data_IF_427695263883
#
_entry.id   IF_427695263883
#
_cell.length_a   1.000
_cell.length_b   1.000
_cell.length_c   1.000
_cell.angle_alpha   90.00
_cell.angle_beta   90.00
_cell.angle_gamma   90.00
#
_symmetry.space_group_name_H-M   'P 1'
#
loop_
_entity.id
_entity.type
_entity.pdbx_description
1 polymer ?
#
# COMPACT_ATOMS: atom_id res chain seq x y z
N UNK A 1 -32.58 -4.10 -25.25
CA UNK A 1 -32.24 -5.09 -23.59
C UNK A 1 -31.18 -4.39 -22.65
N UNK A 2 -31.09 -3.62 -21.50
CA UNK A 2 -30.47 -3.04 -21.08
C UNK A 2 -29.47 -4.19 -20.22
N UNK A 3 -28.39 -4.48 -20.64
CA UNK A 3 -27.76 -5.33 -19.50
C UNK A 3 -27.61 -4.70 -18.48
N UNK A 4 -27.75 -5.85 -17.57
CA UNK A 4 -27.87 -5.38 -15.80
C UNK A 4 -26.36 -5.31 -16.04
N UNK A 5 -26.14 -4.08 -15.37
CA UNK A 5 -25.20 -3.54 -14.89
C UNK A 5 -25.06 -4.29 -13.07
N UNK A 6 -24.53 -5.66 -13.21
CA UNK A 6 -24.01 -6.60 -12.18
C UNK A 6 -22.79 -6.20 -11.88
N UNK A 7 -22.32 -4.62 -11.18
CA UNK A 7 -21.24 -4.61 -10.66
C UNK A 7 -20.28 -5.93 -10.48
N UNK A 8 -19.40 -6.32 -10.48
CA UNK A 8 -18.56 -7.53 -10.36
C UNK A 8 -18.38 -6.64 -9.25
N UNK A 9 -18.10 -7.21 -7.37
CA UNK A 9 -17.60 -6.79 -6.44
C UNK A 9 -16.35 -7.65 -6.96
N UNK A 10 -15.57 -6.23 -6.27
CA UNK A 10 -14.00 -6.91 -6.57
C UNK A 10 -14.05 -8.31 -5.46
N UNK A 11 -13.11 -9.15 -5.79
CA UNK A 11 -12.61 -10.45 -5.07
C UNK A 11 -11.51 -10.41 -4.44
N UNK A 12 -11.60 -10.28 -3.09
CA UNK A 12 -10.54 -10.04 -2.21
C UNK A 12 -10.22 -11.59 -1.63
N UNK A 13 -8.62 -11.68 -1.94
CA UNK A 13 -8.07 -12.93 -1.35
C UNK A 13 -6.88 -12.66 0.27
N UNK A 14 -7.18 -12.81 1.16
CA UNK A 14 -6.35 -11.99 2.36
C UNK A 14 -5.28 -13.36 2.70
N UNK A 15 -4.05 -12.83 2.87
CA UNK A 15 -2.77 -13.64 3.21
C UNK A 15 -2.27 -12.48 4.47
N UNK A 16 -1.73 -13.95 5.45
CA UNK A 16 -0.84 -13.20 6.55
C UNK A 16 0.40 -13.54 5.54
N UNK A 17 1.31 -12.83 6.07
CA UNK A 17 2.82 -12.93 5.61
C UNK A 17 4.02 -12.45 6.35
N UNK A 18 4.50 -13.56 7.67
CA UNK A 18 5.73 -13.62 8.03
C UNK A 18 7.28 -12.58 7.36
N UNK A 19 7.05 -13.07 6.11
CA UNK A 19 8.70 -12.55 5.43
C UNK A 19 7.95 -11.33 5.17
N UNK A 20 7.02 -10.91 4.37
CA UNK A 20 6.57 -9.76 3.96
C UNK A 20 6.07 -8.80 5.31
N UNK A 21 6.10 -9.22 6.44
CA UNK A 21 5.86 -8.04 7.57
C UNK A 21 7.53 -7.79 7.90
N UNK A 22 8.52 -8.60 7.70
CA UNK A 22 10.07 -8.69 8.26
C UNK A 22 10.52 -7.25 7.20
N UNK A 23 10.00 -7.62 5.67
CA UNK A 23 10.73 -6.64 4.62
C UNK A 23 9.31 -5.36 4.67
N UNK A 24 8.29 -5.66 4.74
CA UNK A 24 7.77 -4.22 5.48
C UNK A 24 8.23 -3.27 6.66
N UNK A 25 8.31 -3.54 7.36
CA UNK A 25 9.07 -3.35 8.85
C UNK A 25 10.25 -2.65 8.22
N UNK A 26 11.46 -3.39 7.77
CA UNK A 26 12.65 -2.69 6.73
C UNK A 26 12.29 -1.55 5.95
N UNK A 27 11.03 -1.68 5.29
CA UNK A 27 10.96 -0.27 4.55
C UNK A 27 10.33 0.85 5.17
N UNK A 28 9.78 0.67 6.14
CA UNK A 28 9.37 1.71 6.99
C UNK A 28 10.07 2.16 7.95
N UNK A 29 10.96 1.44 8.14
CA UNK A 29 11.96 2.20 9.18
C UNK A 29 13.11 2.69 8.03
N UNK A 30 13.37 2.16 6.79
CA UNK A 30 14.34 3.02 5.61
C UNK A 30 13.53 4.47 5.09
N UNK A 31 11.86 4.57 5.29
CA UNK A 31 11.65 5.81 5.08
C UNK A 31 11.25 6.77 6.01
N UNK A 32 11.63 6.12 7.25
CA UNK A 32 11.91 7.11 7.98
C UNK A 32 10.19 7.29 9.30
N UNK A 33 9.86 6.06 8.75
CA UNK A 33 7.83 6.32 9.44
C UNK A 33 8.23 6.10 11.02
N UNK A 34 7.22 6.85 11.86
CA UNK A 34 7.36 6.73 13.18
C UNK A 34 6.92 5.63 13.58
N UNK A 35 7.97 4.39 14.52
CA UNK A 35 7.39 2.86 14.94
C UNK A 35 6.57 3.28 16.48
N UNK A 36 5.58 2.45 16.15
CA UNK A 36 5.18 1.86 17.52
C UNK A 36 5.90 1.54 18.74
N UNK A 37 6.69 0.54 18.48
CA UNK A 37 7.14 -0.12 19.57
C UNK A 37 8.94 -0.48 19.34
N UNK A 38 9.38 1.18 20.27
CA UNK A 38 10.73 1.33 20.33
C UNK A 38 11.91 0.15 20.19
N UNK A 39 11.29 -1.49 21.08
CA UNK A 39 11.72 -2.23 21.50
C UNK A 39 11.98 -3.40 20.12
N UNK A 40 10.83 -2.91 19.14
CA UNK A 40 10.93 -4.07 17.92
C UNK A 40 11.65 -2.96 16.91
N UNK A 41 12.00 -2.04 16.98
CA UNK A 41 12.29 -1.26 16.06
C UNK A 41 13.98 -1.23 16.27
N UNK A 42 14.47 -1.22 17.44
CA UNK A 42 16.15 -1.52 18.43
C UNK A 42 16.33 -2.41 17.79
N UNK A 43 15.55 -3.56 17.98
CA UNK A 43 15.75 -5.43 17.71
C UNK A 43 16.12 -5.28 15.75
N UNK A 44 15.48 -4.31 15.02
CA UNK A 44 15.16 -4.89 13.85
C UNK A 44 16.06 -3.89 12.95
N UNK A 45 16.60 -2.82 13.51
CA UNK A 45 17.63 -1.70 13.61
C UNK A 45 18.64 -2.15 12.82
N UNK A 46 19.40 -3.18 13.08
CA UNK A 46 21.05 -2.99 12.91
C UNK A 46 20.79 -4.82 11.50
N UNK A 47 19.78 -5.46 11.24
CA UNK A 47 19.67 -6.32 10.16
C UNK A 47 18.71 -5.63 9.16
N UNK A 48 18.38 -4.48 9.31
CA UNK A 48 17.51 -3.48 8.78
C UNK A 48 18.41 -2.62 7.71
N UNK A 49 19.58 -1.93 8.27
CA UNK A 49 20.73 -1.24 7.73
C UNK A 49 22.05 -2.46 6.86
N UNK A 50 21.93 -3.90 7.60
CA UNK A 50 22.90 -5.02 6.97
C UNK A 50 21.99 -5.09 5.21
N UNK A 51 21.01 -4.99 5.13
CA UNK A 51 19.94 -5.27 4.08
C UNK A 51 19.92 -3.97 3.42
N UNK A 52 20.06 -2.80 3.52
CA UNK A 52 19.83 -1.75 2.88
C UNK A 52 21.91 -1.75 2.57
N UNK A 53 22.82 -2.00 3.10
CA UNK A 53 24.10 -1.84 2.54
C UNK A 53 24.37 -3.03 1.63
N UNK A 54 23.65 -3.98 1.80
CA UNK A 54 24.08 -4.93 0.52
C UNK A 54 23.27 -4.96 -0.67
N UNK A 55 21.92 -4.22 -0.66
CA UNK A 55 21.04 -3.65 -1.48
C UNK A 55 21.55 -2.49 -2.24
N UNK A 56 22.34 -1.79 -1.43
CA UNK A 56 23.25 -0.58 -2.59
C UNK A 56 24.66 -1.31 -3.16
N UNK A 57 25.40 -1.97 -2.42
CA UNK A 57 26.67 -3.04 -2.49
C UNK A 57 26.06 -3.71 -4.26
N UNK A 58 24.57 -4.11 -4.00
CA UNK A 58 24.27 -4.65 -5.54
C UNK A 58 24.01 -3.75 -6.51
N UNK A 59 23.87 -2.55 -6.70
CA UNK A 59 23.78 -1.95 -7.60
C UNK A 59 21.73 -1.10 -7.45
N UNK A 60 21.25 -2.18 -6.05
CA UNK A 60 19.64 -1.48 -6.36
C UNK A 60 19.25 -0.04 -5.59
N UNK A 61 18.23 0.33 -6.02
CA UNK A 61 18.16 1.39 -5.39
C UNK A 61 16.81 1.12 -4.18
N UNK A 62 17.39 1.46 -3.11
CA UNK A 62 16.32 1.29 -2.04
C UNK A 62 14.65 1.40 -2.34
N UNK A 63 14.68 2.77 -2.80
CA UNK A 63 13.42 3.24 -2.77
C UNK A 63 11.82 2.82 -4.02
N UNK A 64 13.35 1.52 -4.68
CA UNK A 64 12.06 0.41 -5.55
C UNK A 64 12.60 -0.78 -5.48
N UNK A 65 13.91 -1.47 -5.06
CA UNK A 65 14.18 -2.60 -4.01
C UNK A 65 12.58 -3.18 -2.89
N UNK A 66 13.12 -1.84 -2.06
CA UNK A 66 12.49 -3.05 -0.61
C UNK A 66 10.90 -3.02 -0.89
N UNK A 67 10.35 -2.02 -1.72
CA UNK A 67 8.78 -2.25 -2.04
C UNK A 67 8.49 -3.26 -2.87
N UNK A 68 9.66 -3.34 -3.85
CA UNK A 68 9.45 -4.88 -4.79
C UNK A 68 9.65 -6.25 -3.33
N UNK A 69 10.73 -6.01 -3.17
CA UNK A 69 10.70 -7.54 -2.16
C UNK A 69 9.57 -7.52 -1.42
N UNK A 70 8.87 -6.55 -0.69
CA UNK A 70 7.39 -6.72 0.47
C UNK A 70 6.51 -7.41 -0.67
N UNK A 71 6.19 -6.95 -1.54
CA UNK A 71 5.26 -6.89 -2.92
C UNK A 71 5.04 -8.88 -2.99
N UNK A 72 6.98 -9.28 -3.33
CA UNK A 72 6.87 -10.60 -3.83
C UNK A 72 6.48 -11.47 -2.32
N UNK A 73 7.11 -11.25 -1.34
CA UNK A 73 7.22 -11.36 -0.03
C UNK A 73 6.07 -12.69 0.30
N UNK A 74 5.32 -12.26 -0.08
CA UNK A 74 4.19 -13.19 -0.15
C UNK A 74 4.08 -14.61 -1.14
N UNK A 75 4.37 -14.63 -2.02
CA UNK A 75 4.65 -15.51 -3.28
C UNK A 75 5.32 -16.31 -3.06
N UNK A 76 6.66 -16.54 -1.92
CA UNK A 76 8.17 -17.42 -2.15
C UNK A 76 7.77 -17.45 -0.57
N UNK A 77 8.09 -18.80 -0.39
CA UNK A 77 8.49 -19.36 1.03
C UNK A 77 9.98 -19.71 1.14
N UNK A 78 10.88 -19.41 0.02
CA UNK A 78 12.52 -19.84 0.18
C UNK A 78 12.84 -17.93 0.07
N UNK A 79 13.71 -17.24 0.79
CA UNK A 79 14.03 -16.05 0.45
C UNK A 79 15.31 -15.80 -0.54
N UNK A 80 15.75 -17.25 -1.09
CA UNK A 80 16.83 -17.31 -2.38
C UNK A 80 15.75 -17.10 -3.32
N UNK A 81 14.75 -17.44 -3.64
CA UNK A 81 13.70 -17.47 -4.79
C UNK A 81 13.01 -16.19 -5.19
N UNK A 82 12.96 -15.34 -3.73
CA UNK A 82 12.49 -14.49 -3.40
C UNK A 82 13.02 -13.41 -4.32
N UNK A 83 14.68 -13.19 -3.44
CA UNK A 83 15.61 -12.15 -4.09
C UNK A 83 15.89 -12.65 -5.20
N UNK A 84 16.24 -13.35 -6.03
CA UNK A 84 16.65 -14.01 -7.93
C UNK A 84 15.27 -13.54 -8.04
N UNK A 85 13.93 -13.14 -7.98
CA UNK A 85 12.81 -12.96 -8.91
C UNK A 85 12.71 -11.50 -8.61
N UNK A 86 13.18 -10.92 -7.56
CA UNK A 86 13.22 -9.03 -7.26
C UNK A 86 14.29 -8.47 -8.03
N UNK A 87 15.19 -9.53 -7.93
CA UNK A 87 16.44 -8.80 -9.22
C UNK A 87 16.44 -9.12 -10.24
N UNK A 88 15.87 -10.24 -10.90
CA UNK A 88 15.40 -10.20 -11.97
C UNK A 88 14.20 -9.64 -12.72
N UNK A 89 13.46 -9.06 -11.85
CA UNK A 89 12.91 -8.21 -12.57
C UNK A 89 12.87 -6.95 -12.86
N UNK A 90 13.93 -5.84 -11.29
CA UNK A 90 14.35 -4.70 -11.60
C UNK A 90 15.68 -4.80 -12.35
N UNK A 91 16.49 -5.92 -12.91
CA UNK A 91 17.69 -5.71 -13.47
C UNK A 91 17.90 -6.50 -14.53
N UNK A 92 17.01 -7.79 -14.43
CA UNK A 92 17.30 -8.73 -15.43
C UNK A 92 17.53 -9.76 -14.94
N UNK A 93 17.70 -10.71 -15.88
CA UNK A 93 18.29 -12.10 -15.78
C UNK A 93 19.88 -12.37 -15.50
N UNK A 94 20.36 -12.29 -14.48
CA UNK A 94 21.83 -12.64 -14.04
C UNK A 94 22.56 -11.36 -14.43
N UNK A 95 21.44 -10.37 -13.92
CA UNK A 95 22.44 -9.17 -13.67
C UNK A 95 23.76 -8.89 -12.36
N UNK A 96 23.10 -9.85 -11.25
CA UNK A 96 23.91 -9.76 -10.42
C UNK A 96 24.90 -11.29 -10.06
N UNK A 97 26.12 -11.96 -9.66
CA UNK A 97 26.42 -13.08 -9.30
C UNK A 97 25.83 -13.63 -7.98
N UNK A 98 25.60 -14.86 -8.19
CA UNK A 98 25.07 -16.11 -7.03
C UNK A 98 25.54 -15.93 -5.36
N UNK A 99 26.54 -15.46 -5.56
CA UNK A 99 27.35 -14.96 -4.26
C UNK A 99 26.30 -13.01 -3.85
N UNK A 100 26.13 -12.60 -4.41
CA UNK A 100 25.01 -11.33 -4.09
C UNK A 100 23.67 -11.64 -4.09
N UNK A 101 23.18 -12.41 -4.57
CA UNK A 101 21.48 -13.31 -4.16
C UNK A 101 22.13 -13.98 -2.75
N UNK A 102 23.48 -14.99 -2.48
CA UNK A 102 23.16 -15.40 -1.55
C UNK A 102 23.15 -14.31 -0.04
N UNK A 103 24.25 -13.54 -0.42
CA UNK A 103 24.33 -12.31 0.59
C UNK A 103 23.25 -11.50 0.75
N UNK A 104 22.53 -11.24 0.21
CA UNK A 104 20.95 -10.62 0.41
C UNK A 104 19.98 -11.54 1.20
N UNK A 105 19.88 -12.73 0.68
CA UNK A 105 19.10 -13.99 1.05
C UNK A 105 19.55 -14.17 2.82
N UNK A 106 20.74 -13.85 3.23
CA UNK A 106 21.35 -14.12 4.53
C UNK A 106 21.08 -13.00 5.20
N UNK A 107 21.27 -11.45 4.65
CA UNK A 107 20.02 -10.39 4.91
C UNK A 107 18.89 -10.54 5.55
N UNK A 108 18.07 -10.95 4.79
CA UNK A 108 16.51 -11.56 4.88
C UNK A 108 16.19 -11.85 5.94
N UNK A 109 17.42 -13.70 6.12
CA UNK A 109 17.12 -14.20 6.76
C UNK A 109 17.74 -13.58 8.39
N UNK A 110 18.43 -12.93 8.56
CA UNK A 110 19.09 -12.64 9.41
C UNK A 110 17.71 -11.30 10.03
N UNK A 111 17.26 -10.93 9.53
CA UNK A 111 15.86 -10.13 9.77
C UNK A 111 14.62 -10.57 10.48
N UNK A 112 14.29 -11.63 9.22
CA UNK A 112 13.35 -12.65 10.19
C UNK A 112 13.78 -13.32 11.41
N UNK A 113 14.86 -13.86 11.95
CA UNK A 113 15.51 -13.94 12.57
C UNK A 113 15.80 -13.38 13.57
N UNK A 114 15.92 -11.83 13.79
CA UNK A 114 15.84 -10.76 15.04
C UNK A 114 14.20 -10.95 15.18
N UNK A 115 13.57 -10.65 14.09
CA UNK A 115 11.92 -10.32 14.46
C UNK A 115 11.62 -11.48 15.23
N UNK A 116 11.89 -13.05 15.34
CA UNK A 116 11.09 -14.15 15.53
C UNK A 116 12.11 -14.07 16.77
N UNK A 117 13.14 -14.11 17.41
CA UNK A 117 13.45 -13.78 18.70
C UNK A 117 12.70 -12.74 19.74
N UNK A 118 11.98 -11.50 19.17
CA UNK A 118 11.75 -10.97 19.70
C UNK A 118 10.16 -10.73 20.12
N UNK A 119 9.86 -11.60 18.83
CA UNK A 119 8.00 -12.29 18.75
C UNK A 119 8.04 -13.55 18.57
N UNK A 120 8.15 -14.90 18.85
CA UNK A 120 8.28 -16.09 18.81
C UNK A 120 6.92 -16.74 18.19
N UNK A 121 5.64 -15.89 18.79
CA UNK A 121 4.53 -16.45 18.45
C UNK A 121 3.68 -15.72 17.26
N UNK A 122 4.49 -14.49 16.45
CA UNK A 122 4.12 -13.32 15.64
C UNK A 122 3.27 -14.30 14.39
N UNK A 123 4.16 -15.40 13.88
CA UNK A 123 3.03 -16.08 12.68
C UNK A 123 1.67 -17.05 13.46
N UNK A 124 1.70 -16.98 14.16
CA UNK A 124 0.43 -17.81 14.80
C UNK A 124 -0.69 -16.30 15.08
N UNK A 125 -0.02 -15.43 15.97
CA UNK A 125 -0.68 -14.55 16.17
C UNK A 125 -1.17 -13.59 14.87
N UNK A 126 -0.55 -13.22 13.74
CA UNK A 126 -0.75 -12.77 12.62
C UNK A 126 -2.00 -13.52 12.01
N UNK A 127 -1.69 -14.55 12.01
CA UNK A 127 -2.93 -15.51 11.20
C UNK A 127 -4.49 -14.90 12.12
N UNK A 128 -4.32 -14.68 13.20
CA UNK A 128 -5.74 -14.77 13.90
C UNK A 128 -6.00 -13.05 13.98
N UNK A 129 -4.85 -12.04 14.12
CA UNK A 129 -5.05 -10.08 13.50
C UNK A 129 -6.00 -9.91 12.77
N UNK A 130 -6.20 -10.77 11.75
CA UNK A 130 -6.62 -10.68 10.46
C UNK A 130 -8.47 -10.26 10.44
N UNK A 131 -8.90 -10.74 11.93
CA UNK A 131 -10.20 -11.25 12.23
C UNK A 131 -10.96 -10.19 11.97
N UNK A 132 -10.77 -9.14 13.09
CA UNK A 132 -11.43 -7.57 13.10
C UNK A 132 -11.41 -6.92 11.57
N UNK A 133 -10.27 -6.95 10.88
CA UNK A 133 -9.95 -6.11 10.04
C UNK A 133 -11.22 -6.93 8.70
N UNK A 134 -11.65 -8.00 8.59
CA UNK A 134 -12.04 -9.09 7.92
C UNK A 134 -13.58 -8.65 7.55
N UNK A 135 -14.22 -8.15 9.21
CA UNK A 135 -15.36 -8.36 9.61
C UNK A 135 -16.32 -7.38 9.11
N UNK A 136 -15.31 -5.79 9.41
CA UNK A 136 -15.33 -4.58 9.17
C UNK A 136 -15.55 -4.33 7.90
N UNK A 137 -14.67 -5.19 6.95
CA UNK A 137 -14.59 -5.05 5.68
C UNK A 137 -15.63 -5.81 5.11
N UNK A 138 -16.13 -6.38 5.49
CA UNK A 138 -17.24 -7.61 4.67
C UNK A 138 -18.27 -6.64 5.51
N UNK A 139 -18.82 -5.90 6.64
CA UNK A 139 -19.70 -4.75 6.77
C UNK A 139 -19.80 -3.65 6.22
N UNK A 140 -18.73 -3.10 5.78
CA UNK A 140 -18.80 -1.55 4.75
C UNK A 140 -17.89 -1.58 3.33
N UNK A 141 -17.17 -2.31 3.36
CA UNK A 141 -15.83 -2.31 1.97
C UNK A 141 -16.95 -2.58 0.81
N UNK A 142 -17.53 -3.80 0.51
CA UNK A 142 -17.69 -3.60 -0.72
C UNK A 142 -18.67 -2.49 -0.95
N UNK A 143 -19.86 -1.96 -0.14
CA UNK A 143 -20.90 -0.23 0.20
C UNK A 143 -19.91 0.48 -0.83
N UNK A 144 -18.80 0.73 0.12
CA UNK A 144 -17.61 1.50 -0.35
C UNK A 144 -17.15 1.52 -2.04
N UNK A 145 -16.45 0.13 -1.92
CA UNK A 145 -15.86 0.18 -3.50
C UNK A 145 -17.08 0.37 -4.68
N UNK A 146 -18.37 0.25 -4.48
CA UNK A 146 -19.79 0.68 -4.94
C UNK A 146 -19.83 1.92 -5.15
N UNK A 147 -19.55 2.37 -4.12
CA UNK A 147 -19.55 4.23 -4.05
C UNK A 147 -18.56 4.61 -4.93
N UNK A 148 -17.10 4.33 -4.68
CA UNK A 148 -16.25 4.92 -6.02
C UNK A 148 -16.38 4.30 -6.84
N UNK A 149 -16.99 3.16 -7.51
CA UNK A 149 -17.36 3.24 -8.96
C UNK A 149 -18.14 4.29 -9.54
N UNK A 150 -19.22 4.52 -8.83
CA UNK A 150 -20.37 5.92 -8.97
C UNK A 150 -19.64 7.28 -9.32
N UNK A 151 -18.41 7.22 -8.44
CA UNK A 151 -17.94 8.02 -8.88
C UNK A 151 -16.85 8.65 -10.02
N UNK A 152 -16.63 7.27 -10.58
CA UNK A 152 -15.28 7.14 -11.32
C UNK A 152 -15.94 6.49 -12.62
N UNK A 153 -14.68 6.52 -13.60
CA UNK A 153 -14.95 5.38 -14.58
C UNK A 153 -15.57 4.02 -14.72
N UNK A 154 -15.92 3.72 -15.80
CA UNK A 154 -16.09 2.12 -16.05
C UNK A 154 -14.79 1.15 -15.47
N UNK A 155 -14.50 0.39 -14.63
CA UNK A 155 -13.31 -0.17 -14.50
C UNK A 155 -12.38 0.19 -13.91
N UNK A 156 -12.70 1.32 -13.39
CA UNK A 156 -12.12 1.90 -11.98
C UNK A 156 -11.33 1.03 -10.87
N UNK A 157 -12.23 0.38 -10.26
CA UNK A 157 -11.71 -0.50 -9.43
C UNK A 157 -11.21 -1.82 -10.04
N UNK A 158 -10.23 -2.68 -9.19
CA UNK A 158 -9.96 -3.88 -9.93
C UNK A 158 -10.66 -5.58 -9.69
N UNK A 159 -11.01 -6.49 -10.74
CA UNK A 159 -11.84 -7.39 -10.13
C UNK A 159 -11.59 -8.01 -9.33
N UNK A 160 -10.39 -8.23 -9.09
CA UNK A 160 -9.86 -8.83 -7.92
C UNK A 160 -8.69 -8.03 -7.02
N UNK A 161 -8.19 -8.31 -5.85
CA UNK A 161 -7.14 -7.96 -5.24
C UNK A 161 -6.59 -9.13 -4.60
N UNK A 162 -5.06 -8.48 -4.29
CA UNK A 162 -4.76 -9.67 -2.86
C UNK A 162 -4.55 -8.68 -1.26
N UNK A 163 -4.98 -8.62 -0.41
CA UNK A 163 -4.39 -8.02 0.76
C UNK A 163 -3.55 -8.98 1.53
N UNK A 164 -2.42 -8.50 1.74
CA UNK A 164 -1.09 -9.30 2.81
C UNK A 164 -0.98 -8.38 4.14
N UNK A 165 -1.94 -9.29 4.68
CA UNK A 165 -1.94 -9.40 6.27
C UNK A 165 0.02 -8.42 7.14
N UNK A 166 0.09 -7.99 7.46
CA UNK A 166 1.98 -7.65 8.21
C UNK A 166 1.44 -7.10 9.28
N UNK A 167 2.69 -7.72 10.07
CA UNK A 167 2.78 -7.36 11.78
C UNK A 167 2.69 -5.74 12.19
N UNK A 168 1.83 -5.25 12.70
CA UNK A 168 2.14 -3.83 12.75
C UNK A 168 3.43 -3.30 13.62
N UNK A 169 4.22 -2.28 13.05
CA UNK A 169 5.27 -1.52 13.16
C UNK A 169 5.04 -0.22 13.58
N UNK A 170 4.14 0.61 12.24
CA UNK A 170 3.73 2.22 12.58
C UNK A 170 2.80 2.35 13.62
N UNK A 171 1.72 1.12 13.73
CA UNK A 171 0.62 1.06 14.63
C UNK A 171 -0.77 1.68 13.25
N UNK A 172 -0.74 0.68 12.06
CA UNK A 172 -1.75 0.78 10.97
C UNK A 172 -1.60 2.12 9.79
N UNK A 173 -0.42 0.94 9.33
CA UNK A 173 0.28 1.41 7.96
C UNK A 173 0.12 0.25 7.05
N UNK A 174 -0.23 0.81 5.75
CA UNK A 174 0.00 -0.29 4.42
C UNK A 174 0.23 0.79 2.89
N UNK A 175 0.10 -0.26 2.24
CA UNK A 175 0.83 0.10 1.09
C UNK A 175 0.52 -0.53 -0.32
N UNK A 176 -0.16 0.39 -1.09
CA UNK A 176 -0.86 -0.54 -2.73
C UNK A 176 0.31 -0.75 -3.57
N UNK A 177 0.80 -1.79 -4.10
CA UNK A 177 1.55 -2.77 -5.32
C UNK A 177 0.93 -2.83 -6.79
N UNK A 178 0.58 -1.44 -7.15
CA UNK A 178 -0.21 -1.50 -8.56
C UNK A 178 0.04 -2.77 -9.53
N UNK A 179 1.03 -2.91 -10.28
CA UNK A 179 1.76 -4.08 -10.76
C UNK A 179 1.87 -5.29 -10.44
N UNK A 180 1.32 -5.93 -9.01
CA UNK A 180 0.80 -7.22 -8.50
C UNK A 180 -0.29 -7.23 -8.22
N UNK A 181 -1.37 -6.25 -7.84
CA UNK A 181 -2.60 -5.94 -7.74
C UNK A 181 -2.84 -6.32 -6.56
N UNK A 182 -2.02 -5.92 -5.38
CA UNK A 182 -1.44 -6.71 -3.98
C UNK A 182 -1.65 -5.15 -3.17
N UNK A 183 -2.33 -5.32 -1.77
CA UNK A 183 -1.96 -4.17 -0.67
C UNK A 183 -1.33 -5.27 0.34
N UNK A 184 0.28 -4.39 1.02
CA UNK A 184 -0.09 -4.59 2.30
C UNK A 184 -0.87 -4.05 3.33
N UNK A 185 -0.77 -4.42 4.71
CA UNK A 185 -1.54 -3.59 5.28
C UNK A 185 -1.62 -4.35 6.99
N UNK A 186 -0.92 -3.50 8.18
CA UNK A 186 -1.03 -3.56 9.12
C UNK A 186 -2.11 -4.64 9.73
N UNK A 187 -2.01 -5.59 10.13
CA UNK A 187 -2.55 -6.40 11.21
C UNK A 187 -2.80 -5.77 12.59
N UNK A 188 -3.13 -4.68 12.69
CA UNK A 188 -3.82 -3.84 14.00
C UNK A 188 -5.14 -4.34 14.71
N UNK A 189 -5.48 -4.60 16.03
CA UNK A 189 -6.67 -5.04 16.30
C UNK A 189 -7.76 -4.02 16.76
N UNK A 190 -7.40 -3.09 16.57
CA UNK A 190 -8.02 -1.61 17.00
C UNK A 190 -8.05 -0.37 15.70
N UNK A 191 -9.16 -0.02 15.37
CA UNK A 191 -8.99 1.50 14.63
C UNK A 191 -7.19 2.23 15.16
N UNK A 192 -6.69 2.58 14.87
CA UNK A 192 -5.95 3.51 15.59
C UNK A 192 -6.29 5.13 15.72
N UNK A 193 -6.81 5.69 14.55
CA UNK A 193 -7.45 6.65 14.21
C UNK A 193 -8.89 6.21 14.13
N UNK A 194 -9.63 6.52 15.20
CA UNK A 194 -11.31 5.84 14.95
C UNK A 194 -12.30 6.52 14.19
N UNK A 195 -11.44 7.90 13.67
CA UNK A 195 -12.17 9.03 12.70
C UNK A 195 -11.95 8.43 11.39
N UNK A 196 -10.51 8.09 11.15
CA UNK A 196 -10.14 7.00 9.62
C UNK A 196 -9.60 5.79 9.92
N UNK A 197 -10.88 5.13 10.57
CA UNK A 197 -10.78 3.33 10.23
C UNK A 197 -10.53 2.55 9.47
N UNK A 198 -9.79 1.19 9.91
CA UNK A 198 -8.57 0.50 9.11
C UNK A 198 -9.60 0.20 7.22
N UNK A 199 -11.08 -0.34 7.53
CA UNK A 199 -11.99 -0.08 6.77
C UNK A 199 -11.75 0.82 5.62
N UNK A 200 -11.95 2.10 5.60
CA UNK A 200 -11.48 3.13 4.85
C UNK A 200 -10.20 3.43 4.29
N UNK A 201 -9.35 2.98 4.77
CA UNK A 201 -8.05 2.88 4.56
C UNK A 201 -7.55 2.07 3.45
N UNK A 202 -7.93 0.78 3.85
CA UNK A 202 -8.01 -0.34 2.85
C UNK A 202 -8.94 -0.11 1.44
N UNK A 203 -9.97 0.88 1.56
CA UNK A 203 -10.75 1.14 0.68
C UNK A 203 -9.92 2.13 -0.17
N UNK A 204 -9.25 3.05 0.52
CA UNK A 204 -8.27 3.59 -0.18
C UNK A 204 -6.83 2.59 -0.74
N UNK A 205 -6.34 1.94 -0.22
CA UNK A 205 -5.74 1.49 -0.78
C UNK A 205 -6.09 0.15 -2.20
N UNK A 206 -6.91 -0.20 -1.86
CA UNK A 206 -7.81 -1.08 -2.95
C UNK A 206 -7.85 -0.11 -4.33
N UNK A 207 -8.01 0.69 -3.77
CA UNK A 207 -8.79 1.79 -5.14
C UNK A 207 -7.47 2.44 -6.50
N UNK A 208 -6.67 2.47 -5.90
CA UNK A 208 -5.19 2.23 -6.66
C UNK A 208 -5.09 1.62 -7.67
N UNK A 209 -5.24 0.10 -7.10
CA UNK A 209 -4.91 -0.68 -7.68
C UNK A 209 -4.91 -1.07 -9.57
N UNK A 210 -5.47 -0.39 -10.12
CA UNK A 210 -5.68 -0.69 -11.43
C UNK A 210 -5.19 0.59 -11.83
N UNK A 211 -5.03 1.45 -11.38
CA UNK A 211 -4.71 2.97 -12.28
C UNK A 211 -3.33 2.87 -12.99
N UNK A 212 -2.71 1.56 -12.92
CA UNK A 212 -1.42 1.43 -13.91
C UNK A 212 -2.01 0.99 -15.30
N UNK A 213 -3.32 0.66 -15.15
CA UNK A 213 -3.67 -0.19 -16.68
C UNK A 213 -3.66 1.04 -17.63
N UNK A 214 -2.97 0.75 -18.85
CA UNK A 214 -2.91 1.71 -20.64
C UNK A 214 -4.04 3.39 -19.79
N UNK A 215 -5.63 2.59 -20.17
CA UNK A 215 -6.71 3.15 -20.53
C UNK A 215 -6.66 4.56 -18.99
N UNK A 216 -6.06 4.43 -17.75
CA UNK A 216 -6.06 5.37 -16.95
C UNK A 216 -4.99 6.08 -16.71
N UNK A 217 -3.56 5.19 -17.55
CA UNK A 217 -2.04 5.50 -17.22
C UNK A 217 -1.37 6.14 -17.96
N UNK A 218 -1.88 5.99 -18.92
CA UNK A 218 -1.06 5.99 -20.26
C UNK A 218 -0.77 7.98 -20.58
N UNK A 219 -1.26 8.96 -20.17
CA UNK A 219 -0.23 10.36 -19.91
C UNK A 219 0.55 10.49 -19.04
N UNK A 220 1.13 9.70 -17.83
CA UNK A 220 1.69 9.61 -16.57
C UNK A 220 2.67 8.81 -17.06
N UNK A 221 3.80 9.69 -16.37
CA UNK A 221 5.03 8.78 -15.78
C UNK A 221 5.00 7.59 -14.98
N UNK A 222 5.10 6.52 -14.78
CA UNK A 222 5.49 5.09 -14.50
C UNK A 222 6.14 5.67 -13.04
N UNK A 223 7.26 6.16 -12.86
CA UNK A 223 7.40 7.04 -11.62
C UNK A 223 7.38 7.81 -10.91
N UNK A 224 6.09 8.31 -11.94
CA UNK A 224 5.50 9.22 -10.73
C UNK A 224 3.60 8.70 -10.03
N UNK A 225 3.31 7.68 -10.86
CA UNK A 225 2.34 7.18 -10.70
C UNK A 225 1.91 6.84 -9.48
N UNK A 226 2.83 6.00 -8.85
CA UNK A 226 2.26 5.67 -6.81
C UNK A 226 1.98 6.90 -6.36
N UNK A 227 2.67 7.92 -6.25
CA UNK A 227 2.97 9.11 -5.73
C UNK A 227 1.17 10.03 -5.91
N UNK A 228 0.81 10.06 -7.50
CA UNK A 228 -0.21 10.92 -7.56
C UNK A 228 -1.33 9.65 -7.27
N UNK A 229 -1.38 8.23 -7.86
CA UNK A 229 -2.40 7.82 -7.42
C UNK A 229 -2.86 8.10 -6.10
N UNK A 230 -2.00 7.66 -5.05
CA UNK A 230 -2.36 7.97 -3.87
C UNK A 230 -2.99 9.48 -3.22
N UNK A 231 -2.39 10.05 -3.71
CA UNK A 231 -3.20 11.38 -3.55
C UNK A 231 -4.62 11.93 -4.30
N UNK A 232 -4.47 11.48 -5.75
CA UNK A 232 -5.63 11.93 -6.23
C UNK A 232 -6.80 10.24 -5.87
N UNK A 233 -6.98 9.28 -5.16
CA UNK A 233 -7.68 8.38 -4.92
C UNK A 233 -8.31 9.04 -3.10
N UNK A 234 -7.51 9.87 -2.67
CA UNK A 234 -7.86 10.18 -1.43
C UNK A 234 -9.19 11.37 -1.39
N UNK A 235 -9.37 12.10 -2.06
CA UNK A 235 -10.61 12.45 -1.62
C UNK A 235 -11.47 11.81 -2.45
N UNK A 236 -11.45 11.02 -3.65
CA UNK A 236 -12.35 9.93 -4.07
C UNK A 236 -13.20 9.05 -2.95
N UNK A 237 -12.46 8.33 -1.96
CA UNK A 237 -12.64 7.33 -1.13
C UNK A 237 -13.27 8.07 0.32
N UNK A 238 -12.86 9.11 0.63
CA UNK A 238 -13.82 10.39 1.49
C UNK A 238 -15.01 10.28 0.96
N UNK A 239 -15.09 11.10 -0.16
CA UNK A 239 -16.28 10.82 -0.81
C UNK A 239 -17.25 9.89 -0.83
N UNK A 240 -16.52 8.73 -0.98
CA UNK A 240 -17.24 7.70 -1.46
C UNK A 240 -17.82 6.71 0.11
N UNK A 241 -17.18 7.43 0.84
CA UNK A 241 -17.19 6.88 2.31
C UNK A 241 -18.18 7.42 3.14
N UNK A 242 -18.51 8.42 2.69
CA UNK A 242 -19.79 9.42 3.14
C UNK A 242 -20.99 8.53 3.04
N UNK A 243 -21.48 7.72 1.93
CA UNK A 243 -22.23 6.93 1.31
C UNK A 243 -22.44 5.67 2.30
N UNK A 244 -21.64 5.16 2.84
CA UNK A 244 -21.36 4.20 3.95
C UNK A 244 -21.02 4.33 5.63
N UNK A 245 -21.30 5.96 5.99
CA UNK A 245 -21.34 6.29 7.25
C UNK A 245 -19.66 5.92 7.79
N UNK A 246 -18.87 6.17 6.85
CA UNK A 246 -17.38 5.62 7.61
C UNK A 246 -16.68 7.09 7.51
N UNK A 247 -16.91 8.15 7.02
CA UNK A 247 -16.25 9.54 6.97
C UNK A 247 -16.91 10.52 6.45
N UNK A 248 -16.32 11.92 6.35
CA UNK A 248 -16.81 12.58 5.71
C UNK A 248 -15.23 13.54 4.62
N UNK A 249 -15.67 14.16 3.57
CA UNK A 249 -15.12 14.91 2.69
C UNK A 249 -15.09 16.15 2.96
N UNK A 250 -14.07 16.88 3.89
CA UNK A 250 -13.87 18.06 4.01
C UNK A 250 -12.33 17.76 4.17
N UNK A 251 -11.78 19.75 4.37
CA UNK A 251 -10.42 19.69 4.27
C UNK A 251 -9.41 19.08 5.22
N UNK A 252 -9.95 18.77 6.53
CA UNK A 252 -9.61 18.95 8.13
C UNK A 252 -9.67 17.22 8.06
N UNK A 253 -10.43 16.20 7.29
CA UNK A 253 -10.45 14.61 7.03
C UNK A 253 -9.62 14.71 6.18
N UNK A 254 -9.34 15.59 4.95
CA UNK A 254 -7.73 14.84 4.16
C UNK A 254 -6.91 15.53 4.86
N UNK A 255 -6.34 15.90 5.21
CA UNK A 255 -5.23 16.66 5.99
C UNK A 255 -4.94 15.59 7.07
N UNK A 256 -6.11 15.12 7.82
CA UNK A 256 -5.91 14.48 9.05
C UNK A 256 -5.60 12.68 8.19
N UNK A 257 -5.87 12.85 7.23
CA UNK A 257 -5.76 11.00 6.34
C UNK A 257 -4.21 11.54 5.85
N UNK A 258 -4.01 12.75 5.45
CA UNK A 258 -2.55 12.66 4.47
C UNK A 258 -1.09 12.58 5.71
N UNK A 259 -2.18 13.00 7.28
CA UNK A 259 -1.24 13.00 8.36
C UNK A 259 -1.13 11.46 9.08
N UNK A 260 -2.11 10.64 8.73
CA UNK A 260 -2.38 9.75 9.99
C UNK A 260 -1.90 8.27 8.85
N UNK A 261 -1.79 8.53 7.07
CA UNK A 261 -1.80 7.82 6.70
C UNK A 261 -0.06 7.71 5.68
N UNK A 262 0.70 8.78 6.08
CA UNK A 262 1.99 8.91 6.24
C UNK A 262 2.16 9.00 4.32
N UNK A 263 1.14 9.79 3.54
CA UNK A 263 1.13 10.65 2.26
C UNK A 263 2.54 11.07 1.74
N UNK A 264 3.24 11.89 2.83
CA UNK A 264 4.30 12.27 2.60
C UNK A 264 4.89 13.34 3.60
N UNK A 265 5.96 12.93 4.57
CA UNK A 265 6.23 13.90 5.51
C UNK A 265 6.50 15.57 4.98
N UNK A 266 7.01 15.34 3.83
CA UNK A 266 7.09 16.38 3.24
C UNK A 266 6.08 17.39 2.46
N UNK A 267 4.64 17.43 2.12
CA UNK A 267 4.22 17.76 1.55
C UNK A 267 3.77 19.02 2.14
N UNK A 268 4.05 20.55 1.40
CA UNK A 268 3.28 21.34 1.39
C UNK A 268 1.61 21.37 2.44
N UNK A 269 1.42 22.31 3.20
CA UNK A 269 0.06 22.66 4.20
C UNK A 269 -0.87 22.63 3.39
N UNK A 270 -0.68 23.39 1.81
CA UNK A 270 -1.85 23.84 1.41
C UNK A 270 -2.12 22.63 0.37
N UNK A 271 -2.19 21.14 0.41
CA UNK A 271 -2.43 20.54 -0.37
C UNK A 271 -3.66 19.52 -0.13
N UNK A 272 -4.17 19.74 1.21
CA UNK A 272 -5.29 19.31 1.47
C UNK A 272 -6.72 19.83 0.62
N UNK A 273 -6.02 21.77 0.83
CA UNK A 273 -7.30 22.56 -0.12
C UNK A 273 -6.58 22.12 -1.53
N UNK A 274 -5.57 22.02 -1.44
CA UNK A 274 -5.47 21.63 -3.31
C UNK A 274 -6.40 20.89 -3.79
N UNK A 275 -6.02 19.65 -2.82
CA UNK A 275 -7.05 18.07 -3.82
C UNK A 275 -8.54 18.12 -3.54
N UNK A 276 -8.87 19.00 -2.21
CA UNK A 276 -10.47 19.40 -2.43
C UNK A 276 -10.58 19.96 -3.59
N UNK A 277 -10.27 21.11 -4.05
CA UNK A 277 -10.39 21.98 -4.77
C UNK A 277 -10.14 20.93 -6.32
N UNK A 278 -9.43 20.04 -6.59
CA UNK A 278 -9.46 19.74 -7.40
C UNK A 278 -10.34 18.62 -7.68
N UNK A 279 -10.93 17.93 -6.95
CA UNK A 279 -11.74 16.82 -6.81
C UNK A 279 -13.20 17.83 -6.97
N UNK A 280 -13.43 18.51 -6.65
CA UNK A 280 -14.49 19.31 -6.72
C UNK A 280 -14.51 19.87 -8.42
N UNK A 281 -13.33 19.93 -8.94
CA UNK A 281 -13.60 20.73 -10.12
C UNK A 281 -14.13 19.44 -10.90
N UNK A 282 -13.16 18.16 -10.68
CA UNK A 282 -13.19 17.07 -11.30
C UNK A 282 -15.22 16.73 -11.23
N UNK A 283 -15.31 16.63 -10.20
CA UNK A 283 -16.69 16.39 -9.88
C UNK A 283 -18.21 17.22 -10.30
N UNK A 284 -17.56 18.49 -11.13
CA UNK A 284 -18.79 19.40 -11.44
C UNK A 284 -17.99 19.74 -13.17
N UNK A 285 -17.34 18.58 -13.42
CA UNK A 285 -17.10 18.69 -14.81
C UNK A 285 -16.89 17.48 -15.61
N UNK A 286 -17.16 17.32 -17.11
CA UNK A 286 -17.79 16.25 -17.25
C UNK A 286 -16.17 15.23 -18.28
N UNK A 287 -15.49 16.04 -17.05
CA UNK A 287 -13.62 15.60 -16.99
C UNK A 287 -13.42 14.24 -17.45
N UNK A 288 -12.42 13.17 -18.37
CA UNK A 288 -11.97 12.40 -18.53
C UNK A 288 -11.02 11.87 -17.00
N UNK A 289 -10.89 11.00 -16.74
CA UNK A 289 -9.99 10.48 -15.43
C UNK A 289 -9.00 10.87 -15.60
N UNK A 290 -7.90 10.17 -16.62
CA UNK A 290 -6.53 10.69 -16.62
C UNK A 290 -6.24 12.04 -17.24
N UNK A 291 -6.87 12.55 -17.63
CA UNK A 291 -7.20 14.19 -17.83
C UNK A 291 -6.91 15.12 -16.46
N UNK A 292 -8.14 14.31 -15.69
CA UNK A 292 -8.01 15.35 -14.33
C UNK A 292 -6.79 14.67 -13.43
N UNK A 293 -6.54 13.36 -13.65
CA UNK A 293 -5.21 13.08 -12.66
C UNK A 293 -3.86 14.13 -13.68
N UNK A 294 -3.71 14.35 -14.92
CA UNK A 294 -3.06 15.57 -15.19
C UNK A 294 -2.90 16.79 -14.47
N UNK A 295 -4.00 17.11 -14.67
CA UNK A 295 -4.04 18.22 -13.85
C UNK A 295 -4.02 18.30 -12.76
N UNK A 296 -4.05 17.39 -11.79
CA UNK A 296 -3.25 17.27 -10.31
C UNK A 296 -2.03 17.29 -10.64
N UNK A 297 -1.12 16.36 -11.53
CA UNK A 297 0.24 16.14 -11.08
C UNK A 297 0.43 17.55 -11.65
N UNK A 298 -0.01 18.90 -12.31
CA UNK A 298 0.48 19.86 -12.64
C UNK A 298 0.03 20.74 -11.28
N UNK A 299 -0.42 20.63 -10.44
CA UNK A 299 -0.56 21.20 -9.18
C UNK A 299 0.09 21.03 -8.36
N UNK A 300 0.68 20.10 -8.10
CA UNK A 300 1.48 19.47 -6.93
C UNK A 300 3.19 19.63 -7.23
#
# INVERSE_FOLDING_TARGET
MPRSRQGKNMQLRWKASFSASCLHAAACMSEGLPVADSTIAAALYPPTEALRDELYACGLAIESALPLLVALAADYESNHQLVEMAVRRMQGAGAIGEAAIARLTGCITDLEAAWLREQPALVDELAVRGRPLREQWEARGPGLLRAITRLTVENFIAPSAEVVLVSPLVGGHGRAYLPSNRVTFEAVLTNPTPELPETLRLGWLLSQLNLDVPVLSEPMSQHRLPRLARLATLPLVLAAAESVELATLDEATLARAIECWYLAPTLPDEIPQKLLDWWQAYESSSTRWPVAMMALDQML
#
